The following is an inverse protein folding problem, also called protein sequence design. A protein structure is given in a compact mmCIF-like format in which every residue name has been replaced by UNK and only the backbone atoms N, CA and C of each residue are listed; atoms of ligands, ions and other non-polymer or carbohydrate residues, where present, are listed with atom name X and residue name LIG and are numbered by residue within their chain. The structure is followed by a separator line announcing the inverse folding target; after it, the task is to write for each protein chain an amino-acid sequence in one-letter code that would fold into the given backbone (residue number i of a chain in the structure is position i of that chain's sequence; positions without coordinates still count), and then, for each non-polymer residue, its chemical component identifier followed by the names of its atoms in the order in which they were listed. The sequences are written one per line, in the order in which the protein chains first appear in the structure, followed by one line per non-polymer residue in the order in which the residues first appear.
data_IF_762647654826
#
_entry.id   IF_762647654826
#
_cell.length_a   1.000
_cell.length_b   1.000
_cell.length_c   1.000
_cell.angle_alpha   90.00
_cell.angle_beta   90.00
_cell.angle_gamma   90.00
#
_symmetry.space_group_name_H-M   'P 1'
#
loop_
_entity.id
_entity.type
_entity.pdbx_description
1 polymer ?
#
# COMPACT_ATOMS: atom_id res chain seq x y z
N UNK A 1 -4.46 16.69 3.41
CA UNK A 1 -5.96 16.69 2.08
C UNK A 1 -6.24 15.33 2.65
N UNK A 2 -7.96 15.48 2.65
CA UNK A 2 -8.82 14.41 2.50
C UNK A 2 -8.29 12.88 1.41
N UNK A 3 -7.61 12.09 1.51
CA UNK A 3 -7.68 11.62 0.10
C UNK A 3 -8.93 10.87 -0.34
N UNK A 4 -9.38 11.59 -1.25
CA UNK A 4 -10.57 11.35 -2.06
C UNK A 4 -10.46 10.25 -3.22
N UNK A 5 -11.46 9.78 -3.60
CA UNK A 5 -11.45 8.69 -4.47
C UNK A 5 -11.45 9.52 -6.28
N UNK A 6 -11.79 10.43 -6.55
CA UNK A 6 -11.70 11.09 -7.43
C UNK A 6 -10.19 11.71 -8.07
N UNK A 7 -9.21 11.52 -6.40
CA UNK A 7 -8.06 12.02 -6.95
C UNK A 7 -7.50 10.48 -7.13
N UNK A 8 -7.47 9.69 -6.67
CA UNK A 8 -6.96 8.47 -7.32
C UNK A 8 -7.73 8.12 -8.27
N UNK A 9 -8.51 8.36 -8.93
CA UNK A 9 -8.95 7.98 -10.26
C UNK A 9 -8.87 9.64 -11.57
N UNK A 10 -8.01 10.11 -11.02
CA UNK A 10 -7.79 11.23 -12.03
C UNK A 10 -6.72 11.33 -12.57
N UNK A 11 -6.45 11.34 -14.14
CA UNK A 11 -5.50 11.18 -14.94
C UNK A 11 -3.75 12.14 -14.16
N UNK A 12 -4.06 13.13 -13.23
CA UNK A 12 -2.74 13.46 -12.54
C UNK A 12 -2.10 12.60 -12.03
N UNK A 13 -2.62 11.23 -11.18
CA UNK A 13 -2.19 10.70 -10.82
C UNK A 13 -0.70 9.62 -11.21
N UNK A 14 -0.84 9.70 -12.60
CA UNK A 14 0.04 9.14 -13.29
C UNK A 14 1.29 10.37 -13.71
N UNK A 15 1.21 11.77 -13.11
CA UNK A 15 2.62 12.78 -13.19
C UNK A 15 3.61 12.45 -11.53
N UNK A 16 2.75 11.59 -10.38
CA UNK A 16 3.41 11.00 -9.79
C UNK A 16 4.58 9.90 -9.85
N UNK A 17 5.58 9.93 -9.45
CA UNK A 17 6.71 8.91 -9.04
C UNK A 17 6.23 7.73 -8.28
N UNK A 18 5.88 7.95 -6.99
CA UNK A 18 5.28 6.88 -5.89
C UNK A 18 3.65 7.55 -5.70
N UNK A 19 3.23 6.16 -5.68
CA UNK A 19 1.69 6.66 -4.88
C UNK A 19 2.06 5.82 -3.26
N UNK A 20 1.44 6.29 -2.51
CA UNK A 20 1.12 5.49 -1.18
C UNK A 20 -0.23 6.23 -0.62
N UNK A 21 -0.81 4.69 -0.34
CA UNK A 21 -2.41 4.60 0.23
C UNK A 21 -1.74 4.26 1.49
N UNK A 22 -1.64 4.80 2.68
CA UNK A 22 -1.90 4.85 4.27
C UNK A 22 -3.66 4.69 4.56
N UNK A 23 -4.05 4.12 4.40
CA UNK A 23 -5.23 3.77 4.73
C UNK A 23 -5.64 2.44 5.11
N UNK A 24 -7.14 2.09 4.89
CA UNK A 24 -7.44 0.62 4.98
C UNK A 24 -7.88 -0.06 3.71
N UNK A 25 -7.52 -1.09 4.18
CA UNK A 25 -8.08 -2.10 2.76
C UNK A 25 -8.91 -3.05 3.32
N UNK A 26 -9.73 -3.87 2.90
CA UNK A 26 -10.93 -4.60 2.88
C UNK A 26 -10.23 -5.92 1.27
N UNK A 27 -10.80 -7.36 1.98
CA UNK A 27 -10.28 -8.12 1.27
C UNK A 27 -11.89 -9.30 1.40
N UNK A 28 -12.56 -9.66 0.19
CA UNK A 28 -13.67 -10.44 0.30
C UNK A 28 -13.35 -11.77 -0.50
N UNK A 29 -13.25 -12.90 0.53
CA UNK A 29 -12.90 -13.85 0.45
C UNK A 29 -13.27 -15.33 -0.99
N UNK A 30 -14.74 -14.20 -0.81
CA UNK A 30 -16.10 -15.02 -1.85
C UNK A 30 -15.99 -14.37 -2.83
N UNK A 31 -15.83 -12.94 -3.13
CA UNK A 31 -16.03 -12.48 -4.28
C UNK A 31 -14.73 -11.52 -3.89
N UNK A 32 -13.42 -11.52 -4.83
CA UNK A 32 -12.21 -11.11 -4.91
C UNK A 32 -12.05 -10.04 -5.75
N UNK A 33 -13.36 -9.98 -6.52
CA UNK A 33 -13.82 -8.39 -7.59
C UNK A 33 -13.76 -7.23 -6.83
N UNK A 34 -14.39 -8.01 -5.39
CA UNK A 34 -15.25 -6.83 -4.21
C UNK A 34 -13.89 -6.32 -3.58
N UNK A 35 -12.89 -6.55 -2.91
CA UNK A 35 -11.94 -6.26 -2.46
C UNK A 35 -11.41 -4.98 -2.64
N UNK A 36 -10.84 -3.79 -1.72
CA UNK A 36 -10.29 -2.52 -2.21
C UNK A 36 -9.45 -1.91 -1.48
N UNK A 37 -9.85 -0.75 -1.52
CA UNK A 37 -9.34 0.23 -0.76
C UNK A 37 -10.23 0.72 0.23
N UNK A 38 -10.37 1.48 0.98
CA UNK A 38 -11.21 2.21 1.68
C UNK A 38 -10.40 4.14 1.61
N UNK A 39 -10.84 4.83 0.87
CA UNK A 39 -10.87 6.40 0.67
C UNK A 39 -11.22 7.00 1.80
N UNK A 40 -11.44 8.50 1.93
CA UNK A 40 -12.43 9.09 2.57
C UNK A 40 -14.29 8.72 2.50
N UNK A 41 -14.65 8.85 3.15
CA UNK A 41 -16.45 8.37 2.94
C UNK A 41 -17.26 9.55 3.19
N UNK A 42 -16.38 10.92 3.37
CA UNK A 42 -17.12 12.12 3.43
C UNK A 42 -16.17 13.06 2.28
N UNK A 43 -16.64 13.99 2.35
CA UNK A 43 -16.60 15.40 1.44
C UNK A 43 -15.50 16.04 2.26
N UNK A 44 -15.10 17.14 1.69
CA UNK A 44 -14.81 18.44 2.69
C UNK A 44 -15.12 19.17 3.31
N UNK A 45 -16.69 19.19 3.11
CA UNK A 45 -18.09 19.77 3.58
C UNK A 45 -18.63 18.89 4.65
N UNK A 46 -18.03 17.40 4.75
CA UNK A 46 -18.77 16.68 5.44
C UNK A 46 -20.19 15.22 5.01
N UNK A 47 -20.62 15.86 3.73
CA UNK A 47 -21.31 14.85 3.04
C UNK A 47 -20.72 13.63 2.67
N UNK A 48 -21.20 12.53 2.68
CA UNK A 48 -21.39 11.12 2.38
C UNK A 48 -20.85 11.18 0.91
N UNK A 49 -19.83 10.42 0.62
CA UNK A 49 -19.51 10.11 -0.57
C UNK A 49 -18.87 8.80 -1.23
N UNK A 50 -18.82 8.16 -1.91
CA UNK A 50 -17.89 6.85 -2.02
C UNK A 50 -16.80 6.90 -1.91
N UNK A 51 -15.99 5.91 -1.04
CA UNK A 51 -15.13 5.87 -0.69
C UNK A 51 -14.28 4.79 -1.32
N UNK A 52 -14.68 3.83 -1.92
CA UNK A 52 -14.42 2.33 -2.26
C UNK A 52 -13.80 2.65 -3.41
N UNK A 53 -12.31 2.14 -3.30
CA UNK A 53 -11.45 2.12 -4.43
C UNK A 53 -11.55 0.61 -4.72
N UNK A 54 -12.47 -0.14 -5.36
CA UNK A 54 -12.20 -1.84 -5.30
C UNK A 54 -11.64 -2.10 -6.09
N UNK A 55 -11.25 -3.37 -6.38
CA UNK A 55 -10.44 -4.13 -6.88
C UNK A 55 -10.43 -3.99 -9.03
N UNK A 56 -11.98 -3.93 -9.37
CA UNK A 56 -12.62 -3.39 -10.77
C UNK A 56 -12.16 -2.14 -10.73
N UNK A 57 -12.20 -1.54 -9.95
CA UNK A 57 -11.79 0.48 -9.85
C UNK A 57 -10.00 0.55 -10.21
N UNK A 58 -9.57 -0.23 -9.86
CA UNK A 58 -7.83 -0.54 -9.57
C UNK A 58 -7.37 -0.83 -11.41
N UNK A 59 -7.92 -2.05 -11.80
CA UNK A 59 -7.66 -2.75 -13.20
C UNK A 59 -8.11 -1.29 -14.34
N UNK A 60 -8.90 -0.29 -14.02
CA UNK A 60 -8.71 0.30 -14.76
C UNK A 60 -8.55 2.08 -14.56
N UNK A 61 -7.30 2.07 -13.59
CA UNK A 61 -6.46 2.85 -13.57
C UNK A 61 -5.38 3.04 -14.32
N UNK A 62 -4.68 3.93 -14.86
CA UNK A 62 -3.66 4.08 -15.58
C UNK A 62 -2.89 4.51 -15.03
N UNK A 63 -2.07 3.95 -14.94
CA UNK A 63 -1.28 4.13 -13.03
C UNK A 63 0.49 3.76 -13.34
N UNK A 64 1.20 4.87 -14.30
CA UNK A 64 2.70 4.15 -14.74
C UNK A 64 3.82 4.76 -13.83
N UNK A 65 3.50 4.05 -12.61
CA UNK A 65 4.10 4.74 -11.22
C UNK A 65 5.31 3.84 -11.26
N UNK A 66 6.35 4.37 -10.69
CA UNK A 66 7.74 3.46 -10.65
C UNK A 66 7.28 2.69 -8.95
N UNK A 67 6.59 3.32 -7.85
CA UNK A 67 6.37 2.70 -6.91
C UNK A 67 4.66 2.71 -6.59
N UNK A 68 4.27 1.83 -5.78
CA UNK A 68 3.12 1.85 -4.94
C UNK A 68 3.11 1.64 -3.52
N UNK A 69 2.83 1.87 -2.83
CA UNK A 69 3.12 1.33 -1.40
C UNK A 69 1.50 0.96 -0.95
N UNK A 70 1.40 -0.01 -0.69
CA UNK A 70 0.19 -0.27 0.53
C UNK A 70 0.30 -0.67 1.66
N UNK A 71 0.84 0.07 2.15
CA UNK A 71 0.60 0.32 3.78
C UNK A 71 -0.69 -0.03 4.64
N UNK A 72 -1.95 -0.46 3.58
CA UNK A 72 -2.71 -0.81 4.25
C UNK A 72 -2.89 -1.90 5.53
N UNK A 73 -3.64 -1.78 6.20
CA UNK A 73 -3.49 -3.57 7.23
C UNK A 73 -4.90 -4.14 7.10
N UNK A 74 -4.67 -5.33 6.98
CA UNK A 74 -5.82 -6.00 6.64
C UNK A 74 -6.72 -5.58 7.87
N UNK A 75 -7.66 -5.11 7.57
CA UNK A 75 -8.87 -4.96 8.43
C UNK A 75 -9.97 -6.15 8.41
N UNK A 76 -10.03 -7.27 8.60
CA UNK A 76 -10.33 -8.42 7.78
C UNK A 76 -11.74 -8.63 9.39
N UNK A 77 -12.55 -8.03 8.75
CA UNK A 77 -13.91 -8.20 9.49
C UNK A 77 -14.12 -9.81 9.45
N UNK A 78 -13.72 -10.40 10.37
CA UNK A 78 -13.74 -12.33 9.71
C UNK A 78 -12.91 -13.22 9.41
N UNK A 79 -12.44 -14.74 10.03
CA UNK A 79 -11.77 -15.30 9.12
C UNK A 79 -10.60 -15.19 8.63
N UNK A 80 -9.62 -15.39 8.78
CA UNK A 80 -8.08 -15.55 8.28
C UNK A 80 -8.32 -16.25 6.83
N UNK A 81 -8.42 -15.20 5.90
CA UNK A 81 -7.77 -14.86 4.59
C UNK A 81 -6.69 -15.42 3.96
N UNK A 82 -6.51 -16.70 3.22
CA UNK A 82 -5.57 -16.90 2.81
C UNK A 82 -4.95 -15.97 1.92
N UNK A 83 -3.91 -15.27 1.81
CA UNK A 83 -3.30 -14.34 1.31
C UNK A 83 -4.05 -13.57 -0.57
N UNK A 84 -4.89 -14.92 -1.18
CA UNK A 84 -5.27 -14.55 -2.45
C UNK A 84 -6.28 -13.16 -2.67
N UNK A 85 -6.71 -12.66 -1.88
CA UNK A 85 -7.32 -11.21 -2.39
C UNK A 85 -6.14 -9.61 -2.24
N UNK A 86 -4.83 -9.86 -1.41
CA UNK A 86 -4.35 -8.85 -1.44
C UNK A 86 -2.72 -8.79 -2.58
N UNK A 87 -2.66 -10.27 -2.67
CA UNK A 87 -2.07 -11.02 -4.06
C UNK A 87 -3.35 -10.43 -5.25
N UNK A 88 -4.73 -10.29 -5.78
CA UNK A 88 -5.36 -9.77 -6.43
C UNK A 88 -5.30 -8.12 -6.73
N UNK A 89 -5.46 -7.41 -5.59
CA UNK A 89 -5.13 -6.16 -5.55
C UNK A 89 -3.22 -5.70 -6.17
N UNK A 90 -2.21 -6.33 -6.00
CA UNK A 90 -1.00 -6.33 -6.27
C UNK A 90 -1.12 -6.08 -7.35
N UNK A 91 -1.77 -7.54 -8.25
CA UNK A 91 -1.46 -7.46 -9.65
C UNK A 91 -3.05 -6.36 -10.57
N UNK A 92 -3.78 -6.68 -9.38
CA UNK A 92 -4.60 -5.00 -10.02
C UNK A 92 -3.65 -4.07 -10.49
N UNK A 93 -2.80 -3.32 -9.61
CA UNK A 93 -2.33 -2.35 -9.45
C UNK A 93 -0.76 -2.59 -10.47
N UNK A 94 -0.22 -3.33 -10.49
CA UNK A 94 0.89 -3.89 -11.76
C UNK A 94 0.23 -3.35 -13.06
N UNK A 95 -1.28 -4.59 -13.14
CA UNK A 95 -1.99 -4.05 -14.43
C UNK A 95 -2.42 -2.94 -15.08
N UNK A 96 -2.26 -1.97 -13.96
CA UNK A 96 -2.59 -0.13 -14.18
C UNK A 96 -1.77 0.28 -14.71
N UNK A 97 -0.80 -0.22 -14.62
CA UNK A 97 0.84 0.23 -15.10
C UNK A 97 2.30 0.66 -13.87
N UNK A 98 1.59 0.29 -12.47
CA UNK A 98 2.48 0.11 -11.79
C UNK A 98 3.69 -0.68 -11.88
N UNK A 99 5.05 -0.08 -11.31
CA UNK A 99 6.28 -1.25 -12.05
C UNK A 99 6.66 -1.89 -10.95
N UNK A 100 6.64 -1.50 -9.38
CA UNK A 100 6.61 -2.04 -8.33
C UNK A 100 5.42 -1.80 -7.20
N UNK A 101 5.00 -2.43 -6.42
CA UNK A 101 4.42 -2.74 -5.11
C UNK A 101 5.00 -3.16 -4.19
N UNK A 102 5.03 -2.19 -3.12
CA UNK A 102 5.14 -3.06 -1.91
C UNK A 102 3.99 -3.03 -0.67
N UNK A 103 3.50 -4.02 -0.13
CA UNK A 103 1.98 -4.48 0.51
C UNK A 103 2.91 -4.89 1.47
N UNK A 104 1.94 -5.05 2.92
CA UNK A 104 1.97 -6.03 4.10
C UNK A 104 1.16 -7.26 3.95
N UNK A 105 1.52 -7.96 4.87
CA UNK A 105 0.94 -9.63 4.83
C UNK A 105 0.05 -10.04 5.90
N UNK A 106 0.19 -8.83 6.71
CA UNK A 106 -0.74 -9.13 7.97
C UNK A 106 -0.52 -7.55 8.83
N UNK A 107 -1.41 -7.41 9.83
CA UNK A 107 -1.52 -6.38 10.50
C UNK A 107 -0.23 -5.88 11.45
N UNK A 108 0.04 -4.71 11.21
CA UNK A 108 1.64 -4.32 12.07
C UNK A 108 1.22 -3.15 13.12
N UNK A 109 1.71 -2.76 13.53
CA UNK A 109 1.65 -1.85 14.25
C UNK A 109 2.24 -0.73 13.60
N UNK A 110 0.90 0.75 14.06
CA UNK A 110 1.33 1.62 13.51
C UNK A 110 2.98 2.58 13.47
N UNK A 111 2.85 2.55 14.63
CA UNK A 111 4.12 3.02 15.13
C UNK A 111 5.60 2.78 14.04
N UNK A 112 5.71 1.10 14.44
CA UNK A 112 6.62 0.72 14.18
C UNK A 112 6.79 0.48 12.12
N UNK A 113 5.06 0.85 11.27
CA UNK A 113 5.08 1.43 10.05
C UNK A 113 5.16 2.55 9.98
N UNK A 114 5.18 3.39 10.66
CA UNK A 114 5.44 4.81 10.31
C UNK A 114 6.97 4.83 10.43
N UNK A 115 7.65 4.50 10.89
CA UNK A 115 9.28 4.12 11.33
C UNK A 115 9.87 3.77 10.13
N UNK A 116 9.31 2.35 9.53
CA UNK A 116 9.87 1.81 8.10
C UNK A 116 8.96 2.48 7.19
N UNK A 117 8.17 2.79 6.93
CA UNK A 117 8.08 3.81 5.47
C UNK A 117 9.07 5.40 5.66
N UNK A 118 8.97 5.90 6.89
CA UNK A 118 9.73 6.76 6.91
C UNK A 118 11.36 6.91 6.66
N UNK A 119 12.03 5.67 7.33
CA UNK A 119 13.28 5.19 6.28
C UNK A 119 13.13 4.57 4.97
N UNK A 120 12.40 3.54 4.76
CA UNK A 120 12.17 3.97 3.07
C UNK A 120 12.43 4.56 2.19
N UNK A 121 11.56 6.06 2.07
CA UNK A 121 11.83 7.09 1.63
C UNK A 121 12.75 7.77 1.86
N UNK A 122 13.02 7.86 3.09
CA UNK A 122 14.70 8.36 2.97
C UNK A 122 15.81 7.90 2.45
N UNK A 123 15.53 6.31 2.42
CA UNK A 123 16.96 5.80 1.72
C UNK A 123 16.81 6.06 0.04
N UNK A 124 15.52 5.95 -0.44
CA UNK A 124 15.22 6.59 -1.88
C UNK A 124 15.52 7.96 -2.06
N UNK A 125 14.61 8.81 -1.44
CA UNK A 125 15.07 10.17 -1.42
C UNK A 125 16.26 10.68 -1.73
N UNK A 126 17.07 10.40 -0.15
CA UNK A 126 18.60 10.99 0.12
C UNK A 126 19.20 10.35 -0.34
N UNK A 127 19.21 9.07 -0.06
CA UNK A 127 20.60 7.92 -0.68
C UNK A 127 20.76 7.41 -1.96
N UNK A 128 19.42 7.37 -2.77
CA UNK A 128 19.14 6.82 -4.12
C UNK A 128 19.27 5.88 -4.13
N UNK A 129 19.09 5.10 -3.56
CA UNK A 129 18.54 3.83 -3.03
C UNK A 129 17.49 3.55 -4.09
N UNK A 130 17.37 1.90 -4.91
CA UNK A 130 16.18 1.28 -5.32
C UNK A 130 15.32 0.74 -4.20
N UNK A 131 13.75 1.19 -4.88
CA UNK A 131 13.11 0.61 -3.52
C UNK A 131 13.34 -0.64 -2.39
N UNK A 132 13.83 -1.82 -3.59
CA UNK A 132 14.04 -2.88 -3.16
C UNK A 132 15.20 -3.01 -1.80
N UNK A 133 16.25 -1.99 -2.37
CA UNK A 133 17.16 -1.69 -1.22
C UNK A 133 17.24 -1.41 -0.10
N UNK A 134 15.88 -0.07 -0.42
CA UNK A 134 15.40 0.50 0.36
C UNK A 134 15.08 0.18 1.66
N UNK A 135 13.76 -0.87 0.74
CA UNK A 135 12.84 -1.51 1.72
C UNK A 135 14.12 -2.42 2.74
N UNK A 136 14.79 -3.48 2.32
CA UNK A 136 15.19 -4.09 2.86
C UNK A 136 16.77 -3.26 4.40
N UNK A 137 17.12 -1.80 3.82
CA UNK A 137 17.64 -0.91 4.53
C UNK A 137 16.54 -0.65 5.91
N UNK A 138 15.61 -0.37 5.37
CA UNK A 138 14.33 0.14 6.61
C UNK A 138 14.02 -0.65 7.54
N UNK A 139 13.68 -2.39 7.30
CA UNK A 139 13.97 -3.41 7.27
C UNK A 139 14.70 -3.77 8.32
N UNK A 140 16.44 -3.94 8.20
CA UNK A 140 17.19 -3.84 8.98
C UNK A 140 17.68 -3.00 10.27
N UNK A 141 17.09 -1.92 9.69
CA UNK A 141 16.70 -0.60 10.73
C UNK A 141 16.11 -0.73 12.11
N UNK A 142 14.69 -1.51 11.53
CA UNK A 142 13.93 -2.01 12.31
C UNK A 142 14.10 -3.11 13.44
N UNK A 143 14.77 -4.21 12.27
CA UNK A 143 14.94 -5.14 13.34
C UNK A 143 16.97 -4.83 14.61
N UNK A 144 17.72 -3.89 14.03
CA UNK A 144 18.07 -3.31 15.23
C UNK A 144 17.71 -2.77 16.34
N UNK A 145 16.57 -2.02 16.27
CA UNK A 145 15.57 -1.63 17.38
C UNK A 145 15.43 -2.54 17.84
N UNK A 146 15.69 -1.99 19.66
CA UNK A 146 15.62 -2.95 20.63
C UNK A 146 13.99 -2.85 20.91
N UNK A 147 13.40 -1.86 20.48
CA UNK A 147 11.62 -1.85 20.68
C UNK A 147 10.87 -2.95 19.33
N UNK A 148 11.74 -2.92 18.25
CA UNK A 148 10.99 -3.25 16.91
C UNK A 148 11.74 -4.88 16.20
N UNK A 149 12.94 -5.12 17.59
CA UNK A 149 13.71 -6.17 17.09
C UNK A 149 12.35 -7.61 16.63
N UNK A 150 11.38 -7.32 17.17
CA UNK A 150 10.65 -8.90 16.75
C UNK A 150 10.03 -8.62 15.34
N UNK A 151 10.14 -9.88 14.19
CA UNK A 151 10.23 -9.89 13.02
C UNK A 151 8.42 -9.30 12.48
N UNK A 152 7.55 -9.61 13.51
CA UNK A 152 6.39 -9.29 13.81
C UNK A 152 6.25 -7.90 12.69
N UNK A 153 7.29 -6.74 13.37
CA UNK A 153 7.07 -5.25 12.85
C UNK A 153 7.42 -5.18 11.95
N UNK A 154 8.37 -5.82 10.99
CA UNK A 154 9.06 -5.41 10.09
C UNK A 154 8.87 -6.34 8.86
N UNK A 155 8.82 -7.89 9.17
CA UNK A 155 8.99 -8.54 7.86
C UNK A 155 7.37 -8.98 7.56
N UNK A 156 6.62 -7.86 7.97
CA UNK A 156 5.38 -8.06 6.81
C UNK A 156 5.19 -7.07 5.72
N UNK A 157 6.11 -6.44 5.10
CA UNK A 157 5.84 -5.37 4.09
C UNK A 157 7.16 -6.37 2.96
N UNK A 158 6.61 -6.46 1.81
CA UNK A 158 7.54 -7.26 0.50
C UNK A 158 7.44 -6.17 -0.30
N UNK A 159 8.17 -6.48 -1.38
CA UNK A 159 8.02 -5.49 -2.63
C UNK A 159 8.19 -7.14 -3.74
N UNK A 160 7.02 -6.72 -4.91
CA UNK A 160 6.40 -7.32 -5.74
C UNK A 160 6.87 -6.09 -7.22
N UNK A 161 7.50 -6.42 -8.24
CA UNK A 161 7.56 -6.09 -9.81
C UNK A 161 8.87 -6.26 -9.87
N UNK A 162 9.25 -5.47 -10.68
CA UNK A 162 10.72 -4.98 -10.87
C UNK A 162 11.47 -4.69 -9.88
N UNK A 163 13.00 -5.29 -9.32
CA UNK A 163 13.92 -5.34 -8.39
C UNK A 163 14.96 -4.71 -8.65
N UNK A 164 15.34 -4.01 -9.66
CA UNK A 164 16.11 -3.08 -10.36
C UNK A 164 15.88 -1.66 -10.34
#
# INVERSE_FOLDING_TARGET
MASNREHVTSPKLANYRFVHFATHGFVNSEKPELSGIVMSLVDSQGNPQNGFLRLSDVFNLNLPVELVVLSACQTGLGKQIKGEGLVCLTRGFMYAGASRIITSFWNVDDQATAQLMTQLYQEMLNDGLTPAAALREAQLRLWKNKEYKNPYYWAAFAIQGEWE
#
